data_IF_346762639368
#
_entry.id   IF_346762639368
#
_cell.length_a   1.000
_cell.length_b   1.000
_cell.length_c   1.000
_cell.angle_alpha   90.00
_cell.angle_beta   90.00
_cell.angle_gamma   90.00
#
_symmetry.space_group_name_H-M   'P 1'
#
loop_
_entity.id
_entity.type
_entity.pdbx_description
1 polymer ?
#
# COMPACT_ATOMS: atom_id res chain seq x y z
N UNK A 1 9.97 -2.83 4.83
CA UNK A 1 8.59 -3.00 4.81
C UNK A 1 7.89 -1.65 4.51
N UNK A 2 6.72 -1.23 3.65
CA UNK A 2 6.39 -0.21 3.65
C UNK A 2 4.68 -0.14 3.94
N UNK A 3 4.35 0.92 3.81
CA UNK A 3 3.06 1.88 4.49
C UNK A 3 2.13 1.79 2.96
N UNK A 4 0.83 1.80 3.33
CA UNK A 4 0.11 1.93 2.29
C UNK A 4 -0.85 3.03 3.45
N UNK A 5 -0.95 4.33 3.14
CA UNK A 5 -2.04 4.74 3.83
C UNK A 5 -3.36 5.48 2.99
N UNK A 6 -4.99 4.85 3.39
CA UNK A 6 -5.34 5.20 2.43
C UNK A 6 -7.27 6.17 3.57
N UNK A 7 -7.30 6.44 2.80
CA UNK A 7 -8.79 7.95 3.82
C UNK A 7 -9.89 7.13 2.94
N UNK A 8 -10.49 7.38 3.55
CA UNK A 8 -12.18 6.78 3.28
C UNK A 8 -13.30 7.40 3.92
N UNK A 9 -14.36 7.25 3.55
CA UNK A 9 -15.68 7.80 4.20
C UNK A 9 -16.07 6.49 5.23
N UNK A 10 -16.09 5.64 4.40
CA UNK A 10 -16.55 4.44 5.66
C UNK A 10 -15.71 3.14 5.34
N UNK A 11 -15.39 2.34 6.89
CA UNK A 11 -14.52 1.84 7.28
C UNK A 11 -15.10 0.43 6.13
N UNK A 12 -16.47 -0.17 6.39
CA UNK A 12 -16.74 -1.09 5.47
C UNK A 12 -16.62 -1.02 3.69
N UNK A 13 -15.82 -0.04 3.13
CA UNK A 13 -15.70 0.03 1.98
C UNK A 13 -14.15 -0.75 1.59
N UNK A 14 -13.70 -0.42 3.09
CA UNK A 14 -12.39 -1.62 2.83
C UNK A 14 -12.26 -2.96 2.99
N UNK A 15 -13.96 -3.49 3.22
CA UNK A 15 -13.94 -5.03 3.48
C UNK A 15 -12.78 -6.25 2.94
N UNK A 16 -12.48 -5.91 1.29
CA UNK A 16 -11.35 -6.80 0.75
C UNK A 16 -10.08 -6.44 1.52
N UNK A 17 -9.61 -5.14 1.89
CA UNK A 17 -8.59 -4.76 2.64
C UNK A 17 -8.15 -5.62 3.36
N UNK A 18 -9.40 -5.55 4.40
CA UNK A 18 -9.47 -5.76 5.56
C UNK A 18 -9.23 -7.91 5.76
N UNK A 19 -10.06 -8.14 4.51
CA UNK A 19 -9.90 -9.35 4.42
C UNK A 19 -8.03 -9.98 4.04
N UNK A 20 -7.74 -9.12 2.90
CA UNK A 20 -6.92 -9.44 2.83
C UNK A 20 -6.09 -9.74 3.99
N UNK A 21 -5.55 -8.60 4.39
CA UNK A 21 -4.81 -8.34 5.93
C UNK A 21 -5.47 -9.67 6.89
N UNK A 22 -6.37 -10.23 6.70
CA UNK A 22 -6.61 -11.29 7.56
C UNK A 22 -6.13 -12.17 7.26
N UNK A 23 -5.57 -12.26 6.10
CA UNK A 23 -5.08 -14.01 5.15
C UNK A 23 -4.03 -13.89 4.92
N UNK A 24 -3.30 -12.70 4.83
CA UNK A 24 -1.90 -12.83 4.05
C UNK A 24 -0.69 -12.65 5.09
N UNK A 25 -0.27 -13.24 5.64
CA UNK A 25 0.66 -12.85 6.73
C UNK A 25 1.85 -11.60 6.47
N UNK A 26 2.16 -11.42 4.95
CA UNK A 26 2.84 -9.90 4.39
C UNK A 26 2.04 -8.81 4.57
N UNK A 27 1.09 -8.26 5.16
CA UNK A 27 0.35 -7.52 5.67
C UNK A 27 -0.49 -7.21 6.94
N UNK A 28 -0.49 -6.05 7.17
CA UNK A 28 -0.79 -5.65 8.96
C UNK A 28 -1.94 -4.63 8.44
N UNK A 29 -2.75 -4.45 9.01
CA UNK A 29 -3.91 -3.79 8.89
C UNK A 29 -4.40 -3.14 10.70
N UNK A 30 -3.93 -2.04 10.18
CA UNK A 30 -4.76 -0.50 11.41
C UNK A 30 -5.76 0.56 10.91
N UNK A 31 -6.73 0.13 11.23
CA UNK A 31 -7.93 1.38 10.98
C UNK A 31 -8.14 2.01 11.82
N UNK A 32 -8.64 3.20 11.84
CA UNK A 32 -8.12 4.59 13.24
C UNK A 32 -9.06 5.63 12.25
N UNK A 33 -10.49 5.41 13.05
CA UNK A 33 -11.23 6.52 12.68
C UNK A 33 -10.83 8.10 13.04
N UNK A 34 -10.70 8.89 11.98
CA UNK A 34 -10.64 9.91 12.85
C UNK A 34 -11.61 11.18 13.43
N UNK A 35 -10.32 11.65 14.42
CA UNK A 35 -11.53 12.24 15.41
C UNK A 35 -12.74 13.57 15.39
N UNK A 36 -12.82 13.80 14.29
CA UNK A 36 -14.01 14.68 13.73
C UNK A 36 -15.10 13.55 13.28
N UNK A 37 -14.60 11.95 13.33
CA UNK A 37 -15.45 11.28 12.49
C UNK A 37 -16.21 11.34 10.97
N UNK A 38 -15.56 11.87 10.19
CA UNK A 38 -15.71 12.28 9.15
C UNK A 38 -15.06 11.22 8.06
N UNK A 39 -13.84 10.51 8.61
CA UNK A 39 -13.21 9.99 7.43
C UNK A 39 -12.41 8.88 8.50
N UNK A 40 -12.41 7.53 7.52
CA UNK A 40 -11.50 6.30 8.59
C UNK A 40 -9.94 6.19 7.82
N UNK A 41 -9.05 6.17 8.10
CA UNK A 41 -7.68 6.16 8.18
C UNK A 41 -7.34 5.05 8.40
N UNK A 42 -7.00 4.12 6.80
CA UNK A 42 -6.26 2.70 6.82
C UNK A 42 -5.28 2.68 6.58
N UNK A 43 -3.98 2.01 7.33
CA UNK A 43 -2.69 2.14 7.25
C UNK A 43 -2.46 0.68 6.85
N UNK A 44 -1.78 0.26 5.89
CA UNK A 44 -1.34 -0.84 5.43
C UNK A 44 0.26 -0.97 5.35
N UNK A 45 0.78 -1.82 6.34
CA UNK A 45 1.82 -2.38 6.56
C UNK A 45 2.11 -3.40 5.75
N UNK A 46 3.12 -3.46 4.69
CA UNK A 46 3.08 -4.39 3.75
C UNK A 46 4.64 -4.92 3.45
N UNK A 47 4.81 -6.27 3.44
CA UNK A 47 6.52 -6.52 2.68
C UNK A 47 5.47 -7.00 1.66
N UNK A 48 6.16 -6.07 0.44
CA UNK A 48 6.10 -6.14 -0.80
C UNK A 48 6.93 -7.25 -1.79
N UNK A 49 5.64 -8.58 -2.40
CA UNK A 49 5.94 -9.56 -3.27
C UNK A 49 5.35 -8.97 -4.43
N UNK A 50 5.73 -10.10 -5.36
CA UNK A 50 4.72 -9.64 -6.58
C UNK A 50 3.60 -10.72 -5.84
N UNK A 51 3.01 -11.52 -5.38
CA UNK A 51 2.01 -11.99 -5.37
C UNK A 51 0.46 -11.01 -4.50
N UNK A 52 2.16 -10.21 -3.26
CA UNK A 52 1.20 -8.98 -2.71
C UNK A 52 0.56 -8.03 -3.51
N UNK A 53 1.63 -7.51 -4.50
CA UNK A 53 1.13 -6.74 -5.59
C UNK A 53 -0.13 -6.85 -6.37
N UNK A 54 -0.16 -8.32 -7.10
CA UNK A 54 -1.37 -8.71 -7.68
C UNK A 54 -2.35 -8.42 -7.31
N UNK A 55 -2.62 -8.93 -5.91
CA UNK A 55 -3.32 -8.66 -5.59
C UNK A 55 -4.44 -7.88 -4.36
N UNK A 56 -3.42 -6.80 -4.49
CA UNK A 56 -3.51 -5.23 -3.89
C UNK A 56 -3.69 -3.92 -5.00
N UNK A 57 -3.51 -4.82 -5.72
CA UNK A 57 -3.88 -3.10 -6.98
C UNK A 57 -5.28 -3.24 -7.36
N UNK A 58 -5.60 -4.17 -7.84
CA UNK A 58 -7.07 -4.24 -8.36
C UNK A 58 -7.99 -3.97 -7.29
N UNK A 59 -7.71 -4.41 -5.92
CA UNK A 59 -8.45 -3.56 -4.83
C UNK A 59 -8.49 -2.46 -4.90
N UNK A 60 -6.95 -1.87 -4.63
CA UNK A 60 -6.79 -0.15 -4.62
C UNK A 60 -7.59 0.75 -6.06
N UNK A 61 -7.22 -0.18 -6.85
CA UNK A 61 -8.05 0.41 -8.33
C UNK A 61 -9.45 0.54 -8.47
N UNK A 62 -9.91 -0.59 -8.14
CA UNK A 62 -11.53 -0.63 -7.60
C UNK A 62 -11.89 0.76 -6.89
N UNK A 63 -11.49 0.92 -5.65
CA UNK A 63 -11.69 1.99 -4.61
C UNK A 63 -11.77 3.46 -4.92
N UNK A 64 -10.73 3.10 -5.94
CA UNK A 64 -10.48 4.61 -6.53
C UNK A 64 -11.55 4.98 -7.77
N UNK A 65 -12.11 3.68 -8.62
CA UNK A 65 -12.99 3.77 -9.49
C UNK A 65 -14.15 3.89 -8.88
N UNK A 66 -14.21 3.61 -7.74
CA UNK A 66 -16.01 4.15 -7.58
C UNK A 66 -15.74 4.99 -6.41
N UNK A 67 -14.86 5.89 -6.18
CA UNK A 67 -14.57 7.44 -5.62
C UNK A 67 -14.58 6.73 -3.88
N UNK A 68 -14.67 5.50 -3.95
CA UNK A 68 -14.41 5.33 -2.23
C UNK A 68 -13.05 5.99 -1.50
N UNK A 69 -11.89 6.31 -1.84
CA UNK A 69 -11.20 6.75 -1.47
C UNK A 69 -10.83 8.22 -1.26
N UNK A 70 -10.55 8.86 -0.41
CA UNK A 70 -10.40 10.54 -0.23
C UNK A 70 -8.95 10.65 -0.90
N UNK A 71 -7.86 10.18 -0.22
CA UNK A 71 -6.35 9.99 0.06
C UNK A 71 -5.83 8.67 -0.28
N UNK A 72 -4.81 8.78 -0.52
CA UNK A 72 -3.48 7.26 -0.93
C UNK A 72 -2.20 8.37 -0.56
N UNK A 73 -1.84 7.18 -0.03
CA UNK A 73 -0.10 7.79 0.42
C UNK A 73 0.33 6.58 0.60
N UNK A 74 1.60 6.59 -0.29
CA UNK A 74 2.90 5.30 -0.01
C UNK A 74 4.13 5.86 0.42
N UNK A 75 4.37 5.23 1.19
CA UNK A 75 5.98 5.55 2.13
C UNK A 75 5.46 7.13 2.56
N UNK A 76 4.28 7.77 2.88
CA UNK A 76 4.37 9.16 2.99
C UNK A 76 3.97 9.98 1.72
N UNK A 77 4.45 9.34 0.73
CA UNK A 77 4.31 10.23 -0.33
C UNK A 77 2.98 10.18 -0.95
N UNK A 78 1.81 11.31 -0.94
CA UNK A 78 0.82 11.50 -1.75
C UNK A 78 0.74 10.87 -2.54
N UNK A 79 -0.03 10.41 -3.28
CA UNK A 79 -0.19 10.33 -5.06
C UNK A 79 -1.52 10.56 -5.51
N UNK A 80 -0.83 11.20 -6.61
CA UNK A 80 -2.50 12.04 -7.11
C UNK A 80 -3.34 10.94 -7.86
N UNK A 81 -4.59 10.74 -7.42
CA UNK A 81 -5.17 9.69 -7.97
C UNK A 81 -6.63 9.80 -8.79
N UNK A 82 -6.51 11.54 -9.18
CA UNK A 82 -7.34 11.52 -9.98
C UNK A 82 -7.17 10.88 -11.69
N UNK A 83 -7.79 10.11 -12.10
CA UNK A 83 -7.55 9.73 -13.62
C UNK A 83 -6.19 8.68 -13.72
N UNK A 84 -5.67 7.76 -12.74
CA UNK A 84 -4.89 7.04 -12.36
C UNK A 84 -5.00 5.80 -12.90
N UNK A 85 -4.16 4.73 -13.19
CA UNK A 85 -4.30 3.43 -14.06
C UNK A 85 -3.72 2.88 -13.27
N UNK A 86 -4.39 1.79 -13.08
CA UNK A 86 -4.11 0.49 -12.80
C UNK A 86 -2.59 0.10 -13.05
N UNK A 87 -2.10 -0.02 -13.96
CA UNK A 87 -0.86 0.03 -14.38
C UNK A 87 0.30 1.48 -13.58
N UNK A 88 -0.61 1.91 -13.44
CA UNK A 88 0.41 3.01 -12.67
C UNK A 88 0.45 2.49 -11.08
N UNK A 89 -0.33 2.84 -10.76
CA UNK A 89 -0.43 1.75 -9.50
C UNK A 89 0.47 0.19 -9.10
N UNK A 90 0.39 0.05 -9.73
CA UNK A 90 1.47 -1.20 -10.19
C UNK A 90 2.83 -0.80 -10.07
N UNK A 91 2.90 0.03 -11.73
CA UNK A 91 4.01 0.75 -11.62
C UNK A 91 4.91 1.05 -10.10
N UNK A 92 4.20 1.78 -9.22
CA UNK A 92 4.46 2.56 -8.08
C UNK A 92 4.92 1.42 -7.17
N UNK A 93 4.20 0.73 -7.08
CA UNK A 93 4.51 -0.34 -5.69
C UNK A 93 5.22 -1.34 -6.29
N UNK A 94 5.53 -1.93 -7.60
CA UNK A 94 7.35 -2.52 -8.58
C UNK A 94 8.32 -1.95 -7.86
N UNK A 95 8.47 -0.60 -8.42
CA UNK A 95 9.10 0.42 -7.70
C UNK A 95 9.68 0.22 -6.51
N UNK A 96 8.72 0.19 -5.61
CA UNK A 96 9.28 0.21 -3.80
C UNK A 96 9.62 -1.19 -4.47
N UNK A 97 8.89 -2.25 -4.18
CA UNK A 97 9.67 -3.45 -4.03
C UNK A 97 11.14 -3.56 -4.84
N UNK A 98 11.13 -2.84 -5.75
CA UNK A 98 12.82 -3.14 -6.23
C UNK A 98 13.92 -2.47 -5.57
N UNK A 99 13.03 -1.46 -5.31
CA UNK A 99 14.20 -0.08 -4.26
C UNK A 99 14.58 -1.16 -2.85
N UNK A 100 13.50 -1.76 -2.33
CA UNK A 100 13.92 -2.59 -1.01
C UNK A 100 14.75 -3.34 -1.16
N UNK A 101 14.61 -3.98 -2.15
CA UNK A 101 15.41 -5.49 -2.37
C UNK A 101 16.74 -4.74 -3.07
N UNK A 102 17.09 -4.00 -3.44
CA UNK A 102 18.37 -2.98 -3.88
C UNK A 102 18.85 -2.84 -2.40
N UNK A 103 18.36 -2.56 -1.64
CA UNK A 103 18.99 -1.94 -0.60
C UNK A 103 19.38 -2.77 0.15
N UNK A 104 18.58 -4.05 0.62
CA UNK A 104 18.97 -5.41 1.34
C UNK A 104 20.02 -6.22 0.70
N UNK A 105 20.18 -6.01 -0.44
CA UNK A 105 21.90 -6.65 -1.19
C UNK A 105 22.11 -6.08 -0.80
N UNK A 106 22.39 -4.68 -1.35
CA UNK A 106 23.64 -3.39 -0.70
C UNK A 106 23.85 -3.95 0.67
N UNK A 107 23.01 -3.99 1.66
CA UNK A 107 23.43 -4.21 3.02
C UNK A 107 23.95 -5.52 3.29
N UNK A 108 23.46 -6.07 2.58
CA UNK A 108 24.06 -7.33 2.83
C UNK A 108 25.32 -8.12 2.23
N UNK A 109 25.97 -7.10 1.34
CA UNK A 109 27.29 -7.00 0.42
C UNK A 109 28.25 -6.33 0.60
N UNK A 110 27.74 -5.14 1.56
CA UNK A 110 28.60 -4.35 1.87
C UNK A 110 29.76 -4.14 2.84
N UNK A 111 29.64 -5.22 3.88
CA UNK A 111 30.42 -5.34 4.64
C UNK A 111 31.86 -6.16 4.25
N UNK A 112 31.81 -6.58 3.36
CA UNK A 112 32.88 -7.32 2.82
C UNK A 112 33.27 -6.57 1.31
N UNK A 113 32.69 -5.92 1.01
CA UNK A 113 33.57 -5.14 -0.14
C UNK A 113 34.47 -3.99 -0.15
N UNK A 114 33.48 -3.80 0.28
CA UNK A 114 34.83 -2.78 0.32
C UNK A 114 35.97 -3.58 0.29
N UNK A 115 36.37 -4.36 0.57
CA UNK A 115 36.60 -4.43 0.71
C UNK A 115 37.49 -4.48 -0.06
#
# INVERSE_FOLDING_TARGET
>A
MHKIEIEIDEVEYASELIRLAETNEDIDIITEKNFNGDLTTIELYISLTINVVAVLVPIIKSLIKHNKISTLKIDGQKIEINNISQELIEKILMQKMELEAKTESKNTVDPNKEE
#
